data_IF_518669053379
#
_entry.id   IF_518669053379
#
_cell.length_a   1.000
_cell.length_b   1.000
_cell.length_c   1.000
_cell.angle_alpha   90.00
_cell.angle_beta   90.00
_cell.angle_gamma   90.00
#
_symmetry.space_group_name_H-M   'P 1'
#
loop_
_entity.id
_entity.type
_entity.pdbx_description
1 polymer ?
#
# COMPACT_ATOMS: atom_id res chain seq x y z
N UNK A 1 -6.11 9.18 -8.44
CA UNK A 1 -4.87 9.37 -8.14
C UNK A 1 -4.75 7.87 -9.27
N UNK A 2 -3.46 8.09 -9.83
CA UNK A 2 -2.85 7.04 -10.88
C UNK A 2 -1.72 6.36 -9.87
N UNK A 3 -1.92 4.62 -9.03
CA UNK A 3 -0.40 4.37 -8.91
C UNK A 3 0.51 4.21 -9.88
N UNK A 4 1.76 4.97 -9.79
CA UNK A 4 3.17 4.99 -10.64
C UNK A 4 4.35 4.04 -10.85
N UNK A 5 4.41 3.72 -9.02
CA UNK A 5 5.38 2.71 -8.49
C UNK A 5 4.58 2.25 -6.90
N UNK A 6 4.97 0.88 -6.59
CA UNK A 6 4.98 0.82 -5.25
C UNK A 6 6.21 -0.01 -4.84
N UNK A 7 6.78 -0.01 -3.64
CA UNK A 7 7.89 -0.98 -2.93
C UNK A 7 7.21 -1.58 -1.48
N UNK A 8 7.66 -2.55 -0.82
CA UNK A 8 7.70 -2.38 0.23
C UNK A 8 8.97 -2.04 0.77
N UNK A 9 8.63 -0.52 2.00
CA UNK A 9 9.55 -0.13 2.89
C UNK A 9 10.12 -0.83 3.90
N UNK A 10 9.45 -1.67 4.35
CA UNK A 10 10.12 -2.52 5.32
C UNK A 10 9.20 -3.90 5.21
N UNK A 11 9.43 -5.06 5.48
CA UNK A 11 9.38 -6.50 5.57
C UNK A 11 8.28 -6.56 6.95
N UNK A 12 7.36 -7.80 6.64
CA UNK A 12 7.11 -7.72 8.05
C UNK A 12 7.32 -9.28 8.80
N UNK A 13 7.96 -9.76 7.68
CA UNK A 13 8.75 -11.06 7.80
C UNK A 13 7.62 -12.29 7.76
N UNK A 14 6.73 -11.93 7.06
CA UNK A 14 6.31 -13.05 6.65
C UNK A 14 5.24 -12.88 5.09
N UNK A 15 6.08 -13.66 3.78
CA UNK A 15 5.77 -13.76 2.86
C UNK A 15 4.21 -13.22 2.31
N UNK A 16 3.26 -14.02 2.66
CA UNK A 16 1.70 -13.74 2.94
C UNK A 16 1.37 -12.59 3.13
N UNK A 17 1.74 -11.63 4.17
CA UNK A 17 1.15 -10.12 4.53
C UNK A 17 2.05 -9.35 3.66
N UNK A 18 3.43 -9.37 3.70
CA UNK A 18 4.27 -8.28 2.60
C UNK A 18 3.33 -8.44 1.16
N UNK A 19 2.78 -9.88 0.97
CA UNK A 19 1.66 -9.93 -0.68
C UNK A 19 0.89 -8.84 -0.31
N UNK A 20 -0.32 -9.36 0.34
CA UNK A 20 -1.46 -9.18 1.03
C UNK A 20 -1.01 -7.03 1.14
N UNK A 21 0.01 -6.51 1.43
CA UNK A 21 -0.14 -5.28 2.14
C UNK A 21 0.11 -4.50 0.46
N UNK A 22 1.26 -4.89 -0.30
CA UNK A 22 1.21 -4.91 -1.96
C UNK A 22 -0.40 -4.80 -2.94
N UNK A 23 -1.08 -5.68 -2.54
CA UNK A 23 -2.12 -6.22 -3.23
C UNK A 23 -3.21 -5.10 -2.62
N UNK A 24 -3.36 -4.62 -1.69
CA UNK A 24 -3.74 -3.57 -1.02
C UNK A 24 -4.30 -2.49 -2.01
N UNK A 25 -3.12 -1.94 -2.23
CA UNK A 25 -2.95 -0.61 -3.22
C UNK A 25 -3.28 -0.61 -4.69
N UNK A 26 -2.77 -2.03 -5.12
CA UNK A 26 -3.05 -2.32 -6.48
C UNK A 26 -5.05 -2.51 -6.25
N UNK A 27 -5.23 -3.34 -5.55
CA UNK A 27 -7.23 -3.15 -5.61
C UNK A 27 -7.60 -2.22 -5.59
N UNK A 28 -7.19 -0.82 -4.67
CA UNK A 28 -7.59 0.35 -4.29
C UNK A 28 -7.95 1.06 -5.62
N UNK A 29 -7.20 0.99 -6.37
CA UNK A 29 -7.48 1.70 -7.46
C UNK A 29 -8.92 2.23 -8.12
N UNK A 30 -8.78 3.36 -8.38
CA UNK A 30 -7.90 4.48 -8.38
C UNK A 30 -7.65 5.11 -7.30
N UNK A 31 -6.71 5.57 -6.59
CA UNK A 31 -6.28 6.14 -5.10
C UNK A 31 -6.86 7.74 -5.51
N UNK A 32 -7.27 8.05 -4.40
CA UNK A 32 -7.64 9.43 -4.25
C UNK A 32 -6.43 10.12 -5.15
N UNK A 33 -6.93 11.77 -5.91
CA UNK A 33 -6.48 12.55 -6.16
C UNK A 33 -5.04 13.09 -5.41
N UNK A 34 -4.28 13.69 -5.72
CA UNK A 34 -3.35 14.41 -4.73
C UNK A 34 -3.98 15.66 -4.99
N UNK A 35 -4.12 16.41 -3.49
CA UNK A 35 -4.92 17.98 -3.65
C UNK A 35 -3.98 18.83 -4.18
N UNK A 36 -4.61 19.98 -4.83
CA UNK A 36 -4.54 20.70 -5.62
C UNK A 36 -3.29 21.72 -5.19
N UNK A 37 -2.99 21.83 -4.08
CA UNK A 37 -2.19 22.43 -3.31
C UNK A 37 -0.76 21.78 -3.33
N UNK A 38 -0.74 20.51 -3.57
CA UNK A 38 0.48 19.80 -3.57
C UNK A 38 0.88 19.84 -5.57
N UNK A 39 2.45 19.72 -5.59
CA UNK A 39 2.75 19.04 -6.69
C UNK A 39 2.63 17.65 -6.90
N UNK A 40 2.25 17.10 -7.80
CA UNK A 40 2.13 16.01 -8.27
C UNK A 40 3.64 15.32 -9.38
N UNK A 41 3.75 14.10 -9.36
CA UNK A 41 3.79 12.92 -8.38
C UNK A 41 4.66 13.39 -7.11
N UNK A 42 3.50 12.95 -6.03
CA UNK A 42 3.93 12.55 -4.94
C UNK A 42 4.28 11.29 -4.33
N UNK A 43 5.60 10.88 -3.13
CA UNK A 43 5.91 9.78 -2.86
C UNK A 43 5.70 9.50 -1.67
N UNK A 44 4.68 8.90 -0.84
CA UNK A 44 4.37 8.33 0.62
C UNK A 44 4.23 7.01 0.85
N UNK A 45 5.17 7.40 2.16
CA UNK A 45 5.21 6.06 3.08
C UNK A 45 3.83 5.78 3.85
N UNK A 46 3.28 4.70 3.93
CA UNK A 46 1.58 4.07 4.67
C UNK A 46 2.02 3.34 5.43
N UNK A 47 1.54 3.19 7.06
CA UNK A 47 1.57 2.32 7.39
C UNK A 47 0.37 1.38 6.98
N UNK A 48 0.56 -0.07 7.05
CA UNK A 48 0.02 -1.26 6.83
C UNK A 48 -0.31 -1.87 7.61
N UNK A 49 -1.47 -2.17 8.11
CA UNK A 49 -1.70 -3.43 9.48
C UNK A 49 -2.86 -4.70 8.57
N UNK A 50 -1.53 -6.05 8.96
CA UNK A 50 -2.51 -7.28 8.49
C UNK A 50 -2.28 -8.30 9.97
N UNK A 51 -2.87 -8.95 10.05
CA UNK A 51 -3.18 -9.86 11.02
C UNK A 51 -3.43 -11.57 10.77
N UNK A 52 -2.50 -12.40 10.70
CA UNK A 52 -2.68 -13.65 10.46
C UNK A 52 -3.79 -14.41 11.28
N UNK A 53 -4.89 -14.94 11.39
CA UNK A 53 -5.90 -15.37 12.28
C UNK A 53 -5.94 -17.34 11.82
N UNK A 54 -5.49 -17.98 12.85
CA UNK A 54 -5.86 -19.23 12.73
C UNK A 54 -7.34 -19.23 12.99
N UNK A 55 -7.90 -19.80 12.01
CA UNK A 55 -9.25 -20.73 11.95
C UNK A 55 -8.83 -21.77 12.63
N UNK A 56 -9.12 -22.08 13.95
CA UNK A 56 -9.45 -23.50 14.41
C UNK A 56 -10.62 -23.98 14.28
#
# INVERSE_FOLDING_TARGET
>A
GRLLALRLEQSSGHALLDEAALQTFRRAQPLPPIPDEMNAPQELVVPVEYYLHQTG
#
